data_IF_227424876914
#
_entry.id   IF_227424876914
#
_cell.length_a   1.000
_cell.length_b   1.000
_cell.length_c   1.000
_cell.angle_alpha   90.00
_cell.angle_beta   90.00
_cell.angle_gamma   90.00
#
_symmetry.space_group_name_H-M   'P 1'
#
loop_
_entity.id
_entity.type
_entity.pdbx_description
1 polymer ?
#
# COMPACT_ATOMS: atom_id res chain seq x y z
N UNK A 1 7.96 3.50 0.04
CA UNK A 1 7.20 5.16 0.33
C UNK A 1 7.20 5.21 -1.53
N UNK A 2 6.36 6.40 -2.26
CA UNK A 2 6.13 6.44 -3.24
C UNK A 2 7.17 7.71 -4.09
N UNK A 3 7.49 8.27 -3.64
CA UNK A 3 8.62 8.92 -3.91
C UNK A 3 9.90 8.45 -4.72
N UNK A 4 10.81 8.41 -3.37
CA UNK A 4 11.72 7.49 -3.50
C UNK A 4 11.70 5.84 -3.89
N UNK A 5 10.56 5.73 -3.67
CA UNK A 5 10.34 4.41 -3.86
C UNK A 5 11.53 3.05 -2.79
N UNK A 6 11.65 3.82 -1.86
CA UNK A 6 12.64 2.98 -0.22
C UNK A 6 11.25 2.45 0.17
N UNK A 7 12.13 1.03 0.66
CA UNK A 7 10.82 0.23 1.43
C UNK A 7 11.25 0.74 3.32
N UNK A 8 10.05 1.25 3.48
CA UNK A 8 10.58 2.07 4.52
C UNK A 8 9.98 1.24 5.42
N UNK A 9 9.15 0.08 5.50
CA UNK A 9 8.64 -1.02 6.28
C UNK A 9 8.55 -2.16 5.68
N UNK A 10 8.44 -3.28 6.71
CA UNK A 10 8.61 -5.09 6.11
C UNK A 10 8.19 -5.72 7.32
N UNK A 11 7.18 -6.51 6.64
CA UNK A 11 6.60 -7.73 7.41
C UNK A 11 6.45 -9.35 6.58
N UNK A 12 6.70 -9.86 7.04
CA UNK A 12 6.59 -11.29 6.54
C UNK A 12 6.03 -11.95 7.66
N UNK A 13 4.73 -12.75 7.33
CA UNK A 13 3.66 -13.24 8.10
C UNK A 13 3.25 -14.88 7.32
N UNK A 14 2.61 -15.67 8.17
CA UNK A 14 2.19 -16.76 7.78
C UNK A 14 0.54 -16.61 8.26
N UNK A 15 0.15 -15.47 8.47
CA UNK A 15 -1.47 -15.35 8.72
C UNK A 15 -1.80 -15.77 6.89
N UNK A 16 -3.45 -16.81 7.23
CA UNK A 16 -3.76 -17.29 5.93
C UNK A 16 -4.22 -16.13 5.50
N UNK A 17 -4.68 -14.90 5.85
CA UNK A 17 -4.92 -13.87 4.99
C UNK A 17 -4.26 -12.43 5.17
N UNK A 18 -4.48 -11.58 4.21
CA UNK A 18 -4.07 -9.88 4.54
C UNK A 18 -4.99 -9.11 5.66
N UNK A 19 -5.95 -9.45 5.36
CA UNK A 19 -7.49 -8.53 6.14
C UNK A 19 -6.46 -7.92 7.43
N UNK A 20 -5.91 -8.39 8.24
CA UNK A 20 -5.25 -8.47 9.99
C UNK A 20 -3.99 -7.44 9.78
N UNK A 21 -3.56 -7.33 8.26
CA UNK A 21 -1.74 -7.38 8.10
C UNK A 21 -2.20 -5.64 7.88
N UNK A 22 -2.86 -4.79 7.94
CA UNK A 22 -3.46 -3.34 7.52
C UNK A 22 -2.88 -2.60 8.43
N UNK A 23 -3.35 -2.62 10.23
CA UNK A 23 -3.22 -1.85 10.85
C UNK A 23 -1.97 -2.45 11.49
N UNK A 24 -1.47 -3.29 11.64
CA UNK A 24 0.05 -3.74 12.45
C UNK A 24 1.24 -3.22 11.14
N UNK A 25 1.02 -3.36 10.52
CA UNK A 25 1.79 -2.82 9.00
C UNK A 25 2.40 -1.42 9.25
N UNK A 26 0.72 -0.80 8.98
CA UNK A 26 1.15 0.86 9.19
C UNK A 26 1.80 1.41 10.59
N UNK A 27 1.26 0.78 11.54
CA UNK A 27 2.17 0.95 13.30
C UNK A 27 3.61 0.82 13.08
N UNK A 28 4.26 -0.23 12.21
CA UNK A 28 5.08 -0.90 11.83
C UNK A 28 5.84 0.76 11.40
N UNK A 29 5.12 1.23 10.00
CA UNK A 29 5.87 2.00 9.20
C UNK A 29 5.81 3.41 10.21
N UNK A 30 5.07 3.99 10.74
CA UNK A 30 4.73 5.07 11.60
C UNK A 30 5.98 4.97 12.64
N UNK A 31 5.93 3.74 13.45
CA UNK A 31 7.04 3.37 14.73
C UNK A 31 8.40 4.11 13.90
N UNK A 32 8.74 3.45 12.53
CA UNK A 32 10.06 3.60 12.01
C UNK A 32 10.14 5.13 11.61
N UNK A 33 9.74 5.57 10.53
CA UNK A 33 9.51 6.75 9.69
C UNK A 33 8.49 8.27 9.86
N UNK A 34 7.85 7.84 11.18
CA UNK A 34 6.98 9.10 11.29
C UNK A 34 5.77 8.91 10.60
N UNK A 35 5.20 10.16 10.59
CA UNK A 35 3.74 10.30 9.90
C UNK A 35 3.49 9.57 8.55
N UNK A 36 2.50 9.20 8.77
CA UNK A 36 1.96 8.62 7.15
C UNK A 36 0.36 9.66 6.40
N UNK A 37 0.71 10.01 5.25
CA UNK A 37 -0.59 10.69 5.02
C UNK A 37 -1.47 10.48 4.36
N UNK A 38 -0.76 8.85 3.69
CA UNK A 38 -1.85 8.16 2.56
C UNK A 38 -1.15 6.90 2.39
N UNK A 39 -2.34 5.70 2.65
CA UNK A 39 -2.12 4.71 2.83
C UNK A 39 -2.25 3.64 1.24
N UNK A 40 -1.90 2.99 0.41
CA UNK A 40 -2.30 2.63 -0.79
C UNK A 40 -2.00 1.06 -0.50
N UNK A 41 -3.52 0.90 -0.47
CA UNK A 41 -3.58 -1.10 0.09
C UNK A 41 -4.18 -1.49 -1.48
N UNK A 42 -3.79 -2.80 -1.33
CA UNK A 42 -4.78 -3.92 -1.82
C UNK A 42 -6.44 -4.04 -1.29
N UNK A 43 -7.26 -4.78 -2.36
CA UNK A 43 -8.75 -5.38 -1.91
C UNK A 43 -8.02 -6.27 -0.98
N UNK A 44 -6.65 -7.09 -0.68
CA UNK A 44 -6.81 -7.89 0.05
C UNK A 44 -6.72 -7.85 1.90
N UNK A 45 -6.23 -6.70 1.99
CA UNK A 45 -6.03 -5.65 3.10
C UNK A 45 -7.03 -4.89 3.58
N UNK A 46 -8.48 -4.84 2.72
CA UNK A 46 -9.33 -3.75 2.99
C UNK A 46 -10.21 -4.76 4.12
N UNK A 47 -10.20 -4.09 5.39
CA UNK A 47 -11.31 -4.72 6.26
C UNK A 47 -12.27 -3.32 6.63
N UNK A 48 -13.23 -3.00 7.34
CA UNK A 48 -14.03 -1.96 7.73
C UNK A 48 -13.20 -1.74 9.02
N UNK A 49 -13.13 -2.37 10.07
CA UNK A 49 -12.52 -2.58 11.25
C UNK A 49 -10.91 -1.77 11.09
N UNK A 50 -9.92 -2.10 10.15
CA UNK A 50 -8.56 -1.88 9.72
C UNK A 50 -8.50 -0.29 9.23
N UNK A 51 -9.39 -0.24 8.20
CA UNK A 51 -9.30 1.15 7.87
C UNK A 51 -9.79 2.19 9.41
N UNK A 52 -11.16 1.39 9.95
CA UNK A 52 -11.60 2.53 11.13
C UNK A 52 -10.17 3.15 12.10
N UNK A 53 -9.88 1.66 11.56
CA UNK A 53 -8.67 1.84 13.53
C UNK A 53 -7.35 2.66 12.74
N UNK A 54 -7.16 2.75 11.68
CA UNK A 54 -5.82 3.34 10.96
C UNK A 54 -5.67 4.88 10.67
N UNK A 55 -7.41 4.92 10.38
CA UNK A 55 -7.64 6.60 10.01
C UNK A 55 -8.13 7.16 11.38
N UNK A 56 -8.88 6.76 12.41
CA UNK A 56 -9.17 7.16 13.73
C UNK A 56 -7.45 7.24 14.65
N UNK A 57 -6.93 6.37 14.59
CA UNK A 57 -5.28 6.52 15.49
C UNK A 57 -4.70 7.65 14.81
N UNK A 58 -4.83 7.89 13.56
CA UNK A 58 -3.25 9.01 12.84
C UNK A 58 -4.08 10.17 13.70
N UNK A 59 -2.90 10.59 13.85
CA UNK A 59 -3.02 12.22 15.00
C UNK A 59 -3.41 13.31 14.24
N UNK A 60 -4.16 13.61 14.75
CA UNK A 60 -5.70 14.87 13.65
C UNK A 60 -6.12 14.61 12.58
N UNK A 61 -6.09 12.88 12.47
CA UNK A 61 -6.85 12.55 11.15
C UNK A 61 -6.02 12.57 9.69
N UNK A 62 -4.91 12.66 9.86
CA UNK A 62 -4.39 13.23 8.68
C UNK A 62 -3.81 11.79 8.19
N UNK A 63 -3.94 10.38 8.69
CA UNK A 63 -3.18 9.17 7.49
C UNK A 63 -5.24 8.79 6.93
N UNK A 64 -4.79 9.11 5.44
CA UNK A 64 -6.26 8.66 4.84
C UNK A 64 -5.61 7.44 3.61
N UNK A 65 -6.64 5.84 4.41
CA UNK A 65 -6.63 4.72 3.27
C UNK A 65 -7.30 4.96 1.95
N UNK A 66 -6.59 4.60 1.38
CA UNK A 66 -7.15 4.32 -0.22
C UNK A 66 -6.71 2.74 -0.74
N UNK A 67 -8.20 1.87 -0.71
CA UNK A 67 -7.85 0.71 -0.47
C UNK A 67 -9.48 -0.18 -1.55
N UNK A 68 -8.85 -0.88 -2.32
CA UNK A 68 -10.16 -1.22 -3.52
C UNK A 68 -11.20 -2.39 -2.22
N UNK A 69 -12.26 -1.62 -1.94
CA UNK A 69 -13.03 -2.68 -1.52
C UNK A 69 -13.45 -3.94 -1.94
N UNK A 70 -13.80 -3.82 -3.48
CA UNK A 70 -13.91 -6.00 -4.21
C UNK A 70 -12.67 -5.57 -4.89
N UNK A 71 -12.46 -6.96 -5.45
CA UNK A 71 -11.54 -6.72 -6.68
C UNK A 71 -12.39 -6.94 -8.03
N UNK A 72 -11.75 -5.10 -8.45
CA UNK A 72 -12.22 -4.93 -9.64
C UNK A 72 -12.02 -6.12 -10.70
N UNK A 73 -13.44 -6.21 -11.34
CA UNK A 73 -12.85 -7.19 -12.93
C UNK A 73 -12.12 -6.37 -13.88
N UNK A 74 -11.52 -6.86 -14.61
CA UNK A 74 -10.71 -6.27 -15.47
C UNK A 74 -11.43 -5.48 -16.55
N UNK A 75 -12.64 -5.55 -16.57
CA UNK A 75 -13.25 -4.45 -17.75
C UNK A 75 -14.25 -3.57 -17.25
N UNK A 76 -13.20 -2.45 -17.31
CA UNK A 76 -14.16 -1.11 -16.23
C UNK A 76 -14.97 -0.84 -17.68
N UNK A 77 -16.05 -0.21 -17.38
CA UNK A 77 -17.11 0.35 -18.35
C UNK A 77 -16.22 1.23 -18.91
N UNK A 78 -16.53 1.46 -20.56
CA UNK A 78 -16.53 2.90 -21.28
C UNK A 78 -16.90 4.31 -20.39
N UNK A 79 -17.76 4.10 -19.63
CA UNK A 79 -18.54 5.31 -18.85
C UNK A 79 -17.60 5.58 -17.73
N UNK A 80 -17.09 4.22 -17.11
CA UNK A 80 -15.94 4.86 -15.94
C UNK A 80 -14.84 5.27 -16.04
N UNK A 81 -14.63 5.44 -17.45
CA UNK A 81 -13.22 5.46 -18.02
C UNK A 81 -13.01 7.33 -17.89
N UNK A 82 -14.59 7.57 -18.62
CA UNK A 82 -14.91 8.83 -19.70
C UNK A 82 -15.32 9.73 -18.52
N UNK A 83 -15.58 9.09 -16.94
CA UNK A 83 -15.79 9.64 -16.08
C UNK A 83 -15.50 10.47 -16.07
N UNK A 84 -15.65 12.48 -15.85
CA UNK A 84 -14.77 13.58 -15.91
C UNK A 84 -15.72 14.56 -14.56
N UNK A 85 -16.59 14.20 -13.80
CA UNK A 85 -16.71 14.32 -12.55
C UNK A 85 -16.97 14.00 -11.40
N UNK A 86 -16.45 13.88 -10.08
CA UNK A 86 -16.88 13.42 -8.98
C UNK A 86 -18.11 12.75 -8.59
N UNK A 87 -18.41 11.37 -7.78
CA UNK A 87 -19.37 11.00 -7.76
C UNK A 87 -20.15 11.85 -6.73
N UNK A 88 -21.55 12.22 -6.44
CA UNK A 88 -21.77 13.16 -5.57
C UNK A 88 -21.40 12.54 -3.93
N UNK A 89 -21.54 13.32 -2.65
CA UNK A 89 -20.84 13.20 -1.46
C UNK A 89 -21.70 11.94 -0.42
N UNK A 90 -21.47 11.26 -0.77
CA UNK A 90 -22.25 10.15 0.35
C UNK A 90 -22.80 10.46 1.90
N UNK A 91 -24.49 9.90 2.07
CA UNK A 91 -24.68 10.30 3.31
C UNK A 91 -24.03 10.36 4.75
N UNK A 92 -24.44 11.58 5.71
CA UNK A 92 -23.82 11.27 6.49
C UNK A 92 -23.39 9.96 7.52
N UNK A 93 -24.58 9.13 7.63
CA UNK A 93 -24.38 8.16 7.77
C UNK A 93 -24.09 6.63 7.00
N UNK A 94 -23.34 7.27 5.64
CA UNK A 94 -22.98 6.28 5.25
C UNK A 94 -21.46 5.36 5.87
N UNK A 95 -21.59 3.83 5.94
CA UNK A 95 -20.60 2.93 5.93
C UNK A 95 -19.26 3.11 5.53
N UNK A 96 -18.35 2.97 6.35
CA UNK A 96 -16.53 2.51 6.25
C UNK A 96 -16.71 2.36 4.79
N UNK A 97 -17.41 1.36 3.89
CA UNK A 97 -17.52 0.33 2.57
C UNK A 97 -18.07 1.73 1.52
N UNK A 98 -18.98 2.32 1.82
CA UNK A 98 -19.64 3.29 1.27
C UNK A 98 -18.70 4.53 1.15
N UNK A 99 -18.20 5.15 2.12
CA UNK A 99 -17.34 6.27 2.40
C UNK A 99 -15.74 5.65 1.28
N UNK A 100 -14.89 4.49 1.50
CA UNK A 100 -14.10 4.10 0.79
C UNK A 100 -14.59 3.87 -1.12
N UNK A 101 -15.52 3.02 -1.19
CA UNK A 101 -16.20 3.47 -2.70
C UNK A 101 -16.24 4.44 -3.05
N UNK A 102 -16.62 5.47 -2.48
CA UNK A 102 -17.08 6.95 -2.81
C UNK A 102 -15.44 7.32 -3.13
N UNK A 103 -14.82 7.58 -1.99
CA UNK A 103 -13.31 7.87 -2.44
C UNK A 103 -12.64 7.69 -3.69
N UNK A 104 -12.41 6.26 -3.72
CA UNK A 104 -12.05 5.49 -4.89
C UNK A 104 -12.22 6.10 -5.63
N UNK A 105 -13.82 5.88 -6.53
CA UNK A 105 -14.32 6.88 -7.18
C UNK A 105 -14.19 8.29 -7.88
N UNK A 106 -13.63 8.83 -6.57
CA UNK A 106 -13.29 10.82 -7.03
C UNK A 106 -11.96 10.55 -8.13
N UNK A 107 -11.86 11.74 -8.60
CA UNK A 107 -10.68 12.26 -9.75
C UNK A 107 -9.24 11.72 -8.36
N UNK A 108 -9.44 11.90 -7.15
CA UNK A 108 -8.41 12.31 -6.38
C UNK A 108 -7.67 11.37 -5.82
N UNK A 109 -9.30 10.11 -5.65
CA UNK A 109 -8.81 8.75 -5.50
C UNK A 109 -8.15 7.85 -6.15
N UNK A 110 -8.53 8.02 -7.92
CA UNK A 110 -8.25 7.30 -8.48
C UNK A 110 -6.78 7.81 -8.91
N UNK A 111 -6.38 9.08 -9.06
CA UNK A 111 -5.12 9.44 -9.22
C UNK A 111 -4.03 8.69 -8.12
N UNK A 112 -4.59 8.88 -6.77
CA UNK A 112 -3.66 8.14 -5.46
C UNK A 112 -3.57 6.73 -5.53
N UNK A 113 -4.57 6.00 -5.78
CA UNK A 113 -4.91 4.46 -6.42
C UNK A 113 -3.89 4.01 -7.50
N UNK A 114 -3.48 4.82 -8.38
CA UNK A 114 -2.84 4.45 -9.32
C UNK A 114 -1.29 4.58 -9.20
N UNK A 115 -0.64 5.46 -8.21
CA UNK A 115 0.19 5.22 -7.82
C UNK A 115 0.95 3.75 -7.20
N UNK A 116 -0.14 2.92 -6.56
CA UNK A 116 0.19 1.77 -5.83
C UNK A 116 1.21 0.93 -7.14
N UNK A 117 0.53 0.83 -8.13
CA UNK A 117 1.07 0.41 -9.56
C UNK A 117 2.45 0.52 -9.79
N UNK A 118 2.60 2.06 -9.99
CA UNK A 118 3.76 2.99 -10.21
C UNK A 118 4.71 2.41 -8.98
N UNK A 119 4.17 2.08 -8.17
CA UNK A 119 5.64 2.19 -6.69
C UNK A 119 5.87 0.51 -6.31
N UNK A 120 4.86 -0.40 -6.24
CA UNK A 120 4.83 -1.67 -5.86
C UNK A 120 5.27 -2.66 -6.70
N UNK A 121 5.06 -2.50 -8.04
CA UNK A 121 5.05 -3.86 -9.06
C UNK A 121 6.73 -3.40 -9.52
N UNK A 122 7.10 -1.87 -9.74
CA UNK A 122 8.54 -1.91 -10.35
C UNK A 122 9.57 -2.17 -9.01
N UNK A 123 9.39 -1.92 -7.71
CA UNK A 123 10.09 -2.59 -6.42
C UNK A 123 10.48 -4.13 -6.41
N UNK A 124 9.36 -4.80 -6.43
CA UNK A 124 9.34 -6.19 -6.77
C UNK A 124 9.40 -6.68 -7.78
N UNK A 125 9.86 -6.20 -8.99
CA UNK A 125 10.58 -6.37 -10.35
C UNK A 125 11.56 -6.29 -10.02
N UNK A 126 12.32 -5.13 -9.36
CA UNK A 126 13.70 -4.97 -8.87
C UNK A 126 14.42 -6.24 -8.53
N UNK A 127 13.64 -6.29 -7.53
CA UNK A 127 13.98 -7.36 -6.45
C UNK A 127 14.16 -9.07 -6.89
N UNK A 128 13.13 -8.82 -7.76
CA UNK A 128 13.24 -10.49 -8.63
C UNK A 128 14.28 -10.61 -9.64
N UNK A 129 14.24 -9.67 -10.61
CA UNK A 129 14.82 -9.61 -12.19
C UNK A 129 16.07 -9.07 -11.66
N UNK A 130 16.58 -8.14 -10.88
CA UNK A 130 18.32 -7.44 -10.90
C UNK A 130 18.27 -8.09 -9.54
N UNK A 131 17.78 -7.94 -8.68
CA UNK A 131 18.50 -8.70 -7.31
C UNK A 131 18.75 -10.27 -7.32
N UNK A 132 17.93 -10.90 -7.85
CA UNK A 132 17.69 -12.29 -8.59
C UNK A 132 16.68 -13.30 -7.04
N UNK A 133 16.17 -12.65 -6.25
CA UNK A 133 15.46 -13.16 -5.39
C UNK A 133 13.88 -13.14 -5.28
N UNK A 134 13.95 -14.43 -6.05
CA UNK A 134 12.57 -15.27 -6.05
C UNK A 134 11.71 -16.20 -5.39
N UNK A 135 12.81 -16.51 -4.12
CA UNK A 135 11.79 -17.14 -3.13
C UNK A 135 12.85 -17.14 -1.95
N UNK A 136 11.92 -17.27 -0.87
CA UNK A 136 12.80 -17.61 0.10
C UNK A 136 13.69 -18.80 -0.06
N UNK A 137 14.90 -19.09 0.68
CA UNK A 137 16.13 -19.82 0.43
C UNK A 137 15.72 -20.38 2.14
N UNK A 138 15.49 -19.68 2.90
CA UNK A 138 15.54 -20.21 4.18
C UNK A 138 14.56 -20.69 5.02
N UNK A 139 13.91 -22.34 5.82
CA UNK A 139 12.83 -21.92 6.00
C UNK A 139 12.62 -21.60 7.79
N UNK A 140 11.44 -21.77 7.67
CA UNK A 140 10.86 -20.64 9.11
C UNK A 140 10.57 -19.50 8.71
N UNK A 141 9.47 -19.14 9.98
CA UNK A 141 9.12 -17.51 9.75
C UNK A 141 10.09 -16.56 10.14
N UNK A 142 11.11 -16.58 11.41
CA UNK A 142 12.02 -16.18 11.68
C UNK A 142 13.01 -15.64 10.64
N UNK A 143 13.88 -17.07 10.22
CA UNK A 143 14.60 -16.95 9.09
C UNK A 143 14.07 -16.29 7.47
N UNK A 144 13.11 -16.14 7.27
CA UNK A 144 12.62 -16.24 6.22
C UNK A 144 12.45 -14.12 6.59
N UNK A 145 11.64 -13.79 7.68
CA UNK A 145 12.16 -12.09 7.92
C UNK A 145 13.42 -12.27 7.71
N UNK A 146 14.67 -12.63 8.29
CA UNK A 146 15.53 -12.03 8.50
C UNK A 146 16.59 -11.76 7.02
N UNK A 147 16.26 -12.84 5.98
CA UNK A 147 16.07 -13.00 4.80
C UNK A 147 15.54 -11.71 4.15
N UNK A 148 14.42 -11.55 4.26
CA UNK A 148 13.46 -10.59 3.62
C UNK A 148 14.25 -8.88 3.98
N UNK A 149 14.87 -9.09 5.43
CA UNK A 149 15.35 -7.69 5.90
C UNK A 149 16.78 -7.81 4.96
N UNK A 150 17.16 -8.85 4.76
CA UNK A 150 18.70 -8.79 4.40
C UNK A 150 18.08 -7.90 2.71
N UNK A 151 17.30 -8.72 1.93
CA UNK A 151 16.86 -8.32 0.65
C UNK A 151 16.57 -7.02 0.71
N UNK A 152 15.54 -6.34 1.54
CA UNK A 152 15.15 -4.95 1.37
C UNK A 152 16.37 -3.66 1.55
N UNK A 153 17.49 -4.24 2.76
CA UNK A 153 18.16 -3.21 3.11
C UNK A 153 19.29 -3.53 1.60
N UNK A 154 19.39 -4.32 0.98
CA UNK A 154 20.24 -4.36 -0.15
C UNK A 154 19.39 -3.67 -0.79
N UNK A 155 18.00 -3.79 -1.27
CA UNK A 155 17.79 -3.02 -2.70
C UNK A 155 17.46 -1.30 -1.90
N UNK A 156 17.40 -0.88 -1.07
CA UNK A 156 17.62 0.12 -0.44
C UNK A 156 18.95 0.99 -0.38
N UNK A 157 19.51 0.45 -0.25
CA UNK A 157 21.17 0.72 -0.48
C UNK A 157 21.70 1.25 -2.12
N UNK A 158 21.16 0.13 -3.10
CA UNK A 158 21.28 0.15 -4.69
C UNK A 158 20.49 1.31 -4.61
N UNK A 159 18.87 1.43 -4.30
CA UNK A 159 17.87 2.56 -4.74
C UNK A 159 18.76 4.32 -3.76
N UNK A 160 19.13 4.24 -3.00
CA UNK A 160 20.17 5.28 -2.26
C UNK A 160 21.59 5.58 -3.41
N UNK A 161 21.82 4.68 -3.51
CA UNK A 161 23.42 4.89 -4.37
C UNK A 161 22.99 5.56 -6.01
N UNK A 162 21.75 5.17 -6.43
CA UNK A 162 21.43 5.76 -7.82
C UNK A 162 21.18 7.33 -7.60
N UNK A 163 19.99 7.51 -6.48
CA UNK A 163 20.10 9.09 -6.14
C UNK A 163 20.76 9.90 -5.71
N UNK A 164 21.62 9.54 -5.31
CA UNK A 164 23.28 9.93 -5.56
C UNK A 164 24.17 10.40 -6.06
N UNK A 165 23.74 9.78 -7.10
CA UNK A 165 24.32 10.02 -8.80
C UNK A 165 23.60 10.27 -9.56
N UNK A 166 22.36 10.89 -9.47
CA UNK A 166 21.48 11.53 -10.30
C UNK A 166 21.81 13.46 -9.73
N UNK A 167 22.61 13.69 -8.76
CA UNK A 167 22.42 15.06 -8.05
C UNK A 167 23.97 15.39 -8.62
#
# INVERSE_FOLDING_TARGET
EVESRLIVGQRVTNAPNDKEQLVPTVEAIVRAAGCVESVLADSGYYSERAVETVESKAEAGMTQVYAAVEKTGHHRSVEDLERKQDPENPRADASTTERMRHRMKTQKGREKYKLRQQTVEPVFGIIKSVLGFRRFMLRGLEKAKLEWTLVSTAYNLKRLHRMVETV
#
